data_IF_479759038419
#
_entry.id   IF_479759038419
#
_cell.length_a   1.000
_cell.length_b   1.000
_cell.length_c   1.000
_cell.angle_alpha   90.00
_cell.angle_beta   90.00
_cell.angle_gamma   90.00
#
_symmetry.space_group_name_H-M   'P 1'
#
loop_
_entity.id
_entity.type
_entity.pdbx_description
1 polymer ?
#
# COMPACT_ATOMS: atom_id res chain seq x y z
N UNK A 1 7.44 2.35 11.61
CA UNK A 1 8.21 3.02 10.04
C UNK A 1 7.29 4.03 9.99
N UNK A 2 7.77 5.33 9.56
CA UNK A 2 6.57 6.56 8.70
C UNK A 2 6.44 6.12 7.12
N UNK A 3 5.16 5.95 6.99
CA UNK A 3 3.99 6.33 5.81
C UNK A 3 4.79 7.61 5.55
N UNK A 4 5.46 8.27 4.73
CA UNK A 4 5.75 9.41 4.57
C UNK A 4 4.70 10.63 3.94
N UNK A 5 4.15 10.37 3.05
CA UNK A 5 2.96 10.88 2.40
C UNK A 5 1.30 11.28 3.68
N UNK A 6 1.63 10.42 4.99
CA UNK A 6 0.36 9.68 5.70
C UNK A 6 -0.60 11.10 5.62
N UNK A 7 -0.08 12.27 6.16
CA UNK A 7 -0.66 13.70 6.40
C UNK A 7 -1.13 14.11 5.03
N UNK A 8 -1.26 13.18 3.96
CA UNK A 8 -2.10 13.27 2.84
C UNK A 8 -3.46 12.64 2.76
N UNK A 9 -3.28 11.78 3.36
CA UNK A 9 -4.72 10.58 3.79
C UNK A 9 -5.17 10.59 5.11
N UNK A 10 -5.66 11.65 5.24
CA UNK A 10 -6.55 11.98 6.26
C UNK A 10 -7.42 10.79 6.90
N UNK A 11 -8.63 10.55 5.56
CA UNK A 11 -9.36 9.69 5.16
C UNK A 11 -8.87 8.25 5.06
N UNK A 12 -8.18 7.50 6.10
CA UNK A 12 -7.67 6.52 6.04
C UNK A 12 -7.22 6.01 7.08
N UNK A 13 -7.73 4.93 7.94
CA UNK A 13 -7.36 4.23 9.16
C UNK A 13 -5.48 2.89 8.42
N UNK A 14 -5.24 3.57 9.14
CA UNK A 14 -3.49 3.02 8.43
C UNK A 14 -3.48 1.64 9.80
N UNK A 15 -2.97 0.53 9.14
CA UNK A 15 -2.96 -0.47 10.17
C UNK A 15 -1.39 -0.27 10.86
N UNK A 16 -1.30 -0.40 12.40
CA UNK A 16 0.10 -1.07 12.83
C UNK A 16 0.87 -1.53 11.75
N UNK A 17 2.17 -1.37 11.57
CA UNK A 17 3.15 -1.70 10.82
C UNK A 17 3.42 -3.44 10.71
N UNK A 18 3.12 -3.86 11.92
CA UNK A 18 3.06 -5.80 11.86
C UNK A 18 1.63 -6.56 11.43
N UNK A 19 0.87 -5.10 11.25
CA UNK A 19 -0.73 -5.68 10.31
C UNK A 19 -0.26 -5.35 8.77
N UNK A 20 0.79 -5.17 8.10
CA UNK A 20 0.75 -5.06 6.77
C UNK A 20 1.05 -6.34 5.91
N UNK A 21 0.11 -6.44 5.23
CA UNK A 21 0.32 -7.69 4.36
C UNK A 21 0.85 -7.78 2.98
N UNK A 22 1.42 -8.28 2.50
CA UNK A 22 1.76 -8.61 0.91
C UNK A 22 0.40 -8.72 0.30
N UNK A 23 0.05 -8.60 -0.72
CA UNK A 23 -0.68 -8.95 -1.85
C UNK A 23 -0.92 -8.53 -2.71
N UNK A 24 0.49 -8.52 -3.17
CA UNK A 24 0.44 -8.72 -4.69
C UNK A 24 2.27 -8.10 -5.12
N UNK A 25 2.41 -7.96 -6.28
CA UNK A 25 3.51 -6.70 -6.66
C UNK A 25 3.45 -5.47 -8.06
N UNK A 26 4.12 -5.04 -7.63
CA UNK A 26 4.13 -3.82 -8.83
C UNK A 26 5.20 -3.39 -9.02
N UNK A 27 5.58 -3.63 -10.45
CA UNK A 27 6.79 -3.33 -10.90
C UNK A 27 7.86 -3.69 -10.24
N UNK A 28 8.13 -5.06 -9.74
CA UNK A 28 9.04 -6.20 -9.14
C UNK A 28 8.88 -5.34 -7.39
N UNK A 29 8.14 -4.67 -7.54
CA UNK A 29 7.94 -4.02 -5.75
C UNK A 29 7.01 -4.85 -5.36
N UNK A 30 7.21 -5.26 -3.94
CA UNK A 30 5.55 -5.67 -3.24
C UNK A 30 5.03 -5.04 -2.92
N UNK A 31 3.80 -4.96 -2.89
CA UNK A 31 2.54 -4.56 -2.77
C UNK A 31 2.27 -4.52 -1.36
N UNK A 32 2.08 -4.05 -0.58
CA UNK A 32 1.31 -3.94 1.03
C UNK A 32 0.31 -3.52 1.10
N UNK A 33 -0.76 -4.15 1.59
CA UNK A 33 -1.99 -3.20 2.05
C UNK A 33 -1.72 -2.84 3.35
N UNK A 34 -1.63 -1.59 3.62
CA UNK A 34 -1.08 -0.73 4.72
C UNK A 34 -2.25 -0.15 5.86
N UNK A 35 -3.53 -0.14 5.10
CA UNK A 35 -4.75 0.87 5.71
C UNK A 35 -6.01 0.42 4.50
N UNK A 36 -7.17 1.14 5.36
CA UNK A 36 -8.37 1.42 4.51
C UNK A 36 -9.02 2.31 4.56
N UNK A 37 -9.28 2.78 3.49
CA UNK A 37 -9.98 4.21 3.44
C UNK A 37 -11.58 4.10 4.07
N UNK A 38 -11.71 5.13 5.40
CA UNK A 38 -12.76 5.26 6.31
C UNK A 38 -14.38 5.15 5.55
N UNK A 39 -14.29 5.11 4.37
CA UNK A 39 -15.52 5.79 3.64
C UNK A 39 -15.85 4.29 3.11
N UNK A 40 -15.50 3.85 2.00
CA UNK A 40 -15.92 2.31 1.58
C UNK A 40 -15.02 1.38 1.52
N UNK A 41 -14.04 1.35 2.53
CA UNK A 41 -12.99 0.39 3.22
C UNK A 41 -11.94 0.25 1.74
N UNK A 42 -11.70 1.25 0.97
CA UNK A 42 -11.27 0.96 -0.13
C UNK A 42 -9.64 0.58 0.33
N UNK A 43 -8.45 -0.28 0.05
CA UNK A 43 -7.29 -0.92 0.14
C UNK A 43 -6.41 0.30 0.03
N UNK A 44 -5.73 0.94 0.51
CA UNK A 44 -4.35 1.92 0.63
C UNK A 44 -3.45 0.65 0.99
N UNK A 45 -2.45 0.78 0.16
CA UNK A 45 -1.06 0.39 -0.33
C UNK A 45 -0.03 1.14 -0.38
N UNK A 46 1.59 0.31 -0.26
CA UNK A 46 2.70 1.31 -0.65
C UNK A 46 3.55 -0.32 -1.36
N UNK A 47 4.55 0.50 -1.41
CA UNK A 47 5.46 -0.42 -2.80
C UNK A 47 6.42 -0.74 -1.81
N UNK A 48 6.81 -1.37 -1.61
CA UNK A 48 8.54 -1.95 -0.96
C UNK A 48 9.54 -3.01 -1.68
N UNK A 49 10.90 -2.32 -2.00
CA UNK A 49 12.12 -3.39 -2.60
C UNK A 49 12.41 -4.11 -1.64
N UNK A 50 12.23 -4.59 -0.30
CA UNK A 50 12.91 -5.68 0.11
C UNK A 50 11.36 -6.65 1.23
N UNK A 51 12.52 -7.67 1.87
CA UNK A 51 11.39 -8.78 2.54
C UNK A 51 10.86 -7.90 3.78
N UNK A 52 11.83 -6.73 4.55
CA UNK A 52 11.38 -6.30 5.52
C UNK A 52 11.45 -4.97 5.60
N UNK A 53 10.13 -4.49 5.09
CA UNK A 53 9.55 -2.98 4.93
C UNK A 53 9.56 -2.35 5.53
N UNK A 54 10.31 -2.86 7.14
CA UNK A 54 10.49 -2.05 8.38
C UNK A 54 11.73 -1.46 8.42
N UNK A 55 12.35 -1.29 7.18
CA UNK A 55 13.38 -0.42 6.65
C UNK A 55 13.35 0.22 5.62
N UNK A 56 12.20 0.36 5.26
CA UNK A 56 11.74 1.56 4.08
C UNK A 56 11.19 2.71 4.12
N UNK A 57 11.56 4.23 3.37
CA UNK A 57 10.37 4.87 3.23
C UNK A 57 9.38 4.57 2.72
N UNK A 58 7.84 4.12 3.72
CA UNK A 58 7.09 4.01 3.01
C UNK A 58 5.71 4.89 1.53
N UNK A 59 5.38 4.83 1.00
CA UNK A 59 4.90 5.96 0.29
C UNK A 59 3.49 5.21 0.20
N UNK A 60 1.73 5.57 0.93
CA UNK A 60 0.70 5.07 0.48
C UNK A 60 0.38 5.79 -0.69
N UNK A 61 -0.81 4.67 -1.40
CA UNK A 61 -1.48 4.80 -2.78
C UNK A 61 -2.87 4.25 -2.74
N UNK A 62 -3.83 4.52 -3.18
CA UNK A 62 -4.93 4.09 -3.33
C UNK A 62 -4.60 3.16 -4.31
N UNK A 63 -5.17 1.71 -4.46
CA UNK A 63 -4.95 0.79 -4.64
C UNK A 63 -5.25 0.75 -6.44
N UNK A 64 -6.82 1.52 -6.05
CA UNK A 64 -7.29 1.61 -7.89
C UNK A 64 -7.11 2.17 -8.57
N UNK A 65 -6.87 3.32 -7.99
CA UNK A 65 -6.01 5.09 -8.70
C UNK A 65 -4.49 4.61 -9.12
N UNK A 66 -3.91 3.53 -8.21
CA UNK A 66 -2.45 2.69 -8.84
C UNK A 66 -2.68 1.70 -9.58
N UNK A 67 -3.49 1.05 -9.76
CA UNK A 67 -3.93 0.03 -10.96
C UNK A 67 -4.71 0.73 -12.06
N UNK A 68 -5.02 1.80 -12.32
CA UNK A 68 -6.04 2.85 -13.34
C UNK A 68 -4.68 3.75 -13.77
N UNK A 69 -3.79 3.80 -12.98
CA UNK A 69 -3.03 5.30 -13.28
C UNK A 69 -1.72 4.50 -13.68
N UNK A 70 -1.07 3.75 -13.04
CA UNK A 70 0.59 2.75 -12.81
C UNK A 70 0.52 2.57 -14.54
N UNK A 71 1.69 2.54 -15.30
CA UNK A 71 1.67 2.67 -16.61
C UNK A 71 3.02 0.75 -16.27
N UNK A 72 2.36 0.35 -14.87
CA UNK A 72 3.26 -0.87 -14.98
C UNK A 72 2.41 -2.00 -14.16
N UNK A 73 2.10 -2.98 -14.65
CA UNK A 73 1.30 -3.88 -14.16
C UNK A 73 1.12 -4.04 -12.55
N UNK A 74 0.26 -4.05 -11.99
CA UNK A 74 -0.10 -4.35 -10.60
C UNK A 74 -0.39 -5.77 -11.03
N UNK A 75 -0.02 -6.38 -10.19
CA UNK A 75 -0.41 -8.07 -9.84
C UNK A 75 -0.97 -8.24 -8.57
N UNK A 76 -2.32 -7.89 -7.97
CA UNK A 76 -2.53 -8.34 -7.05
C UNK A 76 -2.55 -9.90 -6.74
N UNK A 77 -2.12 -10.58 -6.11
CA UNK A 77 -2.26 -11.96 -5.45
C UNK A 77 -2.74 -12.46 -4.29
N UNK A 78 -3.18 -11.74 -3.41
CA UNK A 78 -3.30 -12.20 -2.18
C UNK A 78 -5.33 -11.01 -1.90
N UNK A 79 -5.79 -11.89 -0.83
CA UNK A 79 -7.30 -11.30 -0.41
C UNK A 79 -7.01 -9.66 0.09
N UNK A 80 -7.63 -8.49 -0.83
CA UNK A 80 -7.85 -7.43 -0.67
C UNK A 80 -8.89 -6.81 0.70
#
# INVERSE_FOLDING_TARGET
>A
MPIKNRAFFSYVDFFPDNKYKLIGECAGKKLLRIGRAKGYGDPIVATSQTDEPSQEDLYASDLYELMKFSHESVNVTGGI
#
